data_IF_959825239950
#
_entry.id   IF_959825239950
#
_cell.length_a   1.000
_cell.length_b   1.000
_cell.length_c   1.000
_cell.angle_alpha   90.00
_cell.angle_beta   90.00
_cell.angle_gamma   90.00
#
_symmetry.space_group_name_H-M   'P 1'
#
loop_
_entity.id
_entity.type
_entity.pdbx_description
1 polymer ?
#
# COMPACT_ATOMS: atom_id res chain seq x y z
N UNK A 1 -19.10 -9.47 40.09
CA UNK A 1 -17.90 -9.61 40.35
C UNK A 1 -17.66 -8.10 40.28
N UNK A 2 -17.51 -7.46 41.37
CA UNK A 2 -16.94 -5.99 41.44
C UNK A 2 -15.57 -6.64 41.74
N UNK A 3 -14.58 -5.68 40.25
CA UNK A 3 -13.16 -5.38 39.91
C UNK A 3 -12.83 -4.90 41.10
N UNK A 4 -12.04 -4.72 41.83
CA UNK A 4 -11.24 -4.12 42.61
C UNK A 4 -10.68 -2.77 41.74
N UNK A 5 -10.96 -1.76 42.20
CA UNK A 5 -10.45 -0.17 41.84
C UNK A 5 -8.93 -0.30 41.80
N UNK A 6 -7.87 -0.97 42.66
CA UNK A 6 -6.65 -1.27 42.65
C UNK A 6 -5.98 -2.25 41.63
N UNK A 7 -6.91 -2.97 40.83
CA UNK A 7 -6.62 -3.89 39.78
C UNK A 7 -6.60 -3.09 38.37
N UNK A 8 -6.83 -1.97 37.79
CA UNK A 8 -6.79 -1.86 37.22
C UNK A 8 -5.71 -0.50 37.03
N UNK A 9 -5.39 0.33 36.11
CA UNK A 9 -4.72 1.55 35.65
C UNK A 9 -5.35 2.86 35.81
N UNK A 10 -6.65 2.84 35.47
CA UNK A 10 -7.67 3.54 36.15
C UNK A 10 -7.85 3.49 38.04
N UNK A 11 -6.81 3.42 38.75
CA UNK A 11 -7.10 3.53 40.22
C UNK A 11 -6.11 4.45 40.55
N UNK A 12 -6.31 5.38 40.26
CA UNK A 12 -5.08 6.22 40.81
C UNK A 12 -5.09 6.91 42.46
N UNK A 13 -4.12 6.78 42.88
CA UNK A 13 -4.02 6.54 44.44
C UNK A 13 -4.19 5.93 45.32
N UNK A 14 -5.08 4.42 45.34
CA UNK A 14 -5.27 3.76 45.90
C UNK A 14 -3.66 2.45 46.17
N UNK A 15 -3.13 2.41 45.47
CA UNK A 15 -2.14 1.42 45.08
C UNK A 15 -0.90 2.17 45.34
N UNK A 16 -0.41 1.18 46.40
CA UNK A 16 1.12 1.46 46.79
C UNK A 16 2.41 0.24 45.93
N UNK A 17 3.27 0.59 45.21
CA UNK A 17 4.02 0.17 44.09
C UNK A 17 4.19 0.25 42.90
N UNK A 18 4.96 -0.15 42.52
CA UNK A 18 5.01 -0.28 40.85
C UNK A 18 3.85 -0.42 39.76
N UNK A 19 3.08 0.69 39.14
CA UNK A 19 2.19 0.56 38.35
C UNK A 19 2.64 -0.13 36.88
N UNK A 20 1.47 -0.89 36.32
CA UNK A 20 2.09 -1.25 35.28
C UNK A 20 2.25 -0.50 34.40
N UNK A 21 3.44 -0.38 33.43
CA UNK A 21 3.31 0.46 32.18
C UNK A 21 2.71 0.46 30.86
N UNK A 22 1.54 -0.36 30.92
CA UNK A 22 0.98 -0.67 29.87
C UNK A 22 -0.70 -0.67 30.54
N UNK A 23 -2.02 -1.24 29.58
CA UNK A 23 -3.47 -1.50 30.10
C UNK A 23 -3.16 -3.16 30.19
N UNK A 24 -3.89 -3.17 31.27
CA UNK A 24 -4.39 -4.84 31.58
C UNK A 24 -5.50 -4.92 31.18
N UNK A 25 -5.39 -6.52 30.65
CA UNK A 25 -7.11 -6.64 29.87
C UNK A 25 -8.13 -5.87 30.54
N UNK A 26 -8.45 -5.85 31.99
CA UNK A 26 -9.61 -5.33 32.67
C UNK A 26 -9.79 -3.82 32.37
N UNK A 27 -8.61 -2.96 32.31
CA UNK A 27 -8.58 -1.74 31.75
C UNK A 27 -9.53 -1.83 30.68
N UNK A 28 -8.90 -2.87 29.05
CA UNK A 28 -9.37 -2.40 27.98
C UNK A 28 -10.85 -2.85 27.80
N UNK A 29 -11.19 -4.06 28.71
CA UNK A 29 -12.31 -4.34 28.70
C UNK A 29 -13.20 -3.18 29.04
N UNK A 30 -13.20 -2.27 30.22
CA UNK A 30 -13.96 -1.59 31.29
C UNK A 30 -13.70 -0.25 29.62
N UNK A 31 -12.56 -0.04 29.31
CA UNK A 31 -12.09 1.25 28.46
C UNK A 31 -13.54 0.61 27.42
N UNK A 32 -13.54 -0.48 26.67
CA UNK A 32 -14.55 -0.64 25.59
C UNK A 32 -15.98 -0.88 26.08
N UNK A 33 -16.17 -1.03 27.41
CA UNK A 33 -17.84 -1.11 27.94
C UNK A 33 -18.01 0.51 27.54
N UNK A 34 -17.17 1.82 27.93
CA UNK A 34 -17.21 3.27 28.39
C UNK A 34 -17.39 3.77 27.26
N UNK A 35 -16.65 3.55 26.20
CA UNK A 35 -16.42 3.87 24.97
C UNK A 35 -16.52 3.34 23.52
N UNK A 36 -17.24 2.27 23.64
CA UNK A 36 -17.23 1.61 22.72
C UNK A 36 -16.60 1.09 21.92
N UNK A 37 -16.27 -0.39 21.24
CA UNK A 37 -15.35 -0.81 20.22
C UNK A 37 -15.12 -0.05 19.06
N UNK A 38 -14.30 1.03 18.56
CA UNK A 38 -13.82 1.20 17.57
C UNK A 38 -14.14 0.30 16.23
N UNK A 39 -14.96 0.80 15.48
CA UNK A 39 -15.59 -0.02 14.22
C UNK A 39 -15.15 0.33 13.51
N UNK A 40 -14.38 -0.59 12.39
CA UNK A 40 -13.51 -0.45 11.05
C UNK A 40 -14.60 0.25 10.27
N UNK A 41 -14.34 1.08 9.61
CA UNK A 41 -14.83 2.04 8.25
C UNK A 41 -14.46 1.08 6.91
N UNK A 42 -15.83 0.53 6.49
CA UNK A 42 -16.07 -0.21 5.79
C UNK A 42 -16.40 0.55 4.31
N UNK A 43 -15.67 -0.29 3.07
CA UNK A 43 -15.41 0.18 1.82
C UNK A 43 -16.28 -0.90 0.69
N UNK A 44 -17.22 -0.60 -0.21
CA UNK A 44 -17.59 -1.57 -0.89
C UNK A 44 -16.92 -2.06 -2.06
N UNK A 45 -15.67 -1.70 -2.28
CA UNK A 45 -14.96 -2.67 -3.11
C UNK A 45 -13.48 -3.36 -2.79
N UNK A 46 -12.18 -3.75 -3.34
CA UNK A 46 -11.23 -4.59 -3.40
C UNK A 46 -10.49 -3.18 -2.47
N UNK A 47 -9.56 -3.46 -1.93
CA UNK A 47 -8.06 -2.56 -1.29
C UNK A 47 -8.09 -2.07 -2.75
N UNK A 48 -7.80 -2.50 -3.26
CA UNK A 48 -6.76 -2.11 -4.52
C UNK A 48 -7.67 -1.12 -5.90
N UNK A 49 -8.87 -1.23 -5.34
CA UNK A 49 -9.71 -0.05 -6.20
C UNK A 49 -9.40 1.16 -5.82
N UNK A 50 -8.99 1.21 -4.56
CA UNK A 50 -8.62 2.78 -4.48
C UNK A 50 -7.24 3.30 -4.14
N UNK A 51 -7.07 4.71 -4.70
CA UNK A 51 -5.82 5.33 -4.27
C UNK A 51 -5.57 5.92 -2.72
N UNK A 52 -4.80 5.91 -2.29
CA UNK A 52 -4.26 6.78 -1.23
C UNK A 52 -3.98 8.16 -1.03
N UNK A 53 -4.01 9.01 -0.53
CA UNK A 53 -3.55 10.28 -0.61
C UNK A 53 -3.24 10.42 0.52
N UNK A 54 -1.99 11.96 0.62
CA UNK A 54 -1.24 12.04 2.06
C UNK A 54 -2.10 13.50 1.75
N UNK A 55 -3.10 13.75 2.54
CA UNK A 55 -3.63 15.27 2.51
C UNK A 55 -3.11 16.05 3.40
N UNK A 56 -3.44 17.67 4.08
CA UNK A 56 -2.91 18.37 4.42
C UNK A 56 -2.55 17.98 5.98
N UNK A 57 -3.93 17.44 6.24
CA UNK A 57 -3.94 16.99 7.91
C UNK A 57 -4.16 15.76 8.40
N UNK A 58 -3.33 14.92 7.20
CA UNK A 58 -4.01 13.12 7.42
C UNK A 58 -3.48 12.56 6.05
N UNK A 59 -4.58 11.52 5.92
CA UNK A 59 -4.96 10.72 5.04
C UNK A 59 -6.52 11.17 4.36
N UNK A 60 -5.93 10.35 2.97
CA UNK A 60 -7.52 10.35 2.37
C UNK A 60 -7.20 9.21 1.45
N UNK A 61 -8.89 8.89 0.82
CA UNK A 61 -8.74 7.44 0.33
C UNK A 61 -9.61 8.20 -1.03
N UNK A 62 -9.91 7.45 -2.07
CA UNK A 62 -10.73 7.74 -3.22
C UNK A 62 -10.67 6.50 -4.19
N UNK A 63 -11.58 6.16 -4.78
CA UNK A 63 -12.00 5.15 -5.33
C UNK A 63 -11.72 5.47 -7.12
N UNK A 64 -10.47 4.48 -7.72
CA UNK A 64 -10.03 5.17 -8.96
C UNK A 64 -10.55 4.80 -9.78
N UNK A 65 -12.27 4.44 -10.41
CA UNK A 65 -13.20 4.75 -10.83
C UNK A 65 -14.05 5.76 -10.11
N UNK A 66 -14.62 6.57 -11.85
CA UNK A 66 -15.60 7.68 -10.86
C UNK A 66 -15.38 9.41 -10.62
N UNK A 67 -15.91 10.07 -10.42
CA UNK A 67 -15.61 11.28 -10.24
C UNK A 67 -15.88 11.52 -8.93
N UNK A 68 -15.81 10.68 -7.83
CA UNK A 68 -16.02 10.87 -6.45
C UNK A 68 -15.02 11.81 -5.67
N UNK A 69 -15.16 12.35 -4.58
CA UNK A 69 -13.80 13.35 -3.82
C UNK A 69 -13.14 12.42 -3.40
N UNK A 70 -11.79 13.29 -2.81
CA UNK A 70 -10.88 12.23 -1.97
C UNK A 70 -12.32 12.05 -0.56
N UNK A 71 -12.30 10.96 0.41
CA UNK A 71 -12.36 10.76 1.61
C UNK A 71 -11.89 10.83 2.43
N UNK A 72 -11.63 11.59 3.48
CA UNK A 72 -10.44 12.05 4.65
C UNK A 72 -11.05 10.58 5.45
N UNK A 73 -9.68 9.91 6.21
CA UNK A 73 -9.86 8.73 6.69
C UNK A 73 -8.48 8.85 8.00
N UNK A 74 -8.75 10.10 7.89
CA UNK A 74 -7.62 10.73 9.24
C UNK A 74 -8.16 9.94 10.62
N UNK A 75 -7.62 9.32 11.72
CA UNK A 75 -8.71 9.43 12.93
C UNK A 75 -9.21 7.99 12.59
N UNK A 76 -9.24 7.31 11.49
CA UNK A 76 -9.77 5.94 11.39
C UNK A 76 -9.15 5.16 12.01
N UNK A 77 -8.85 4.33 12.64
CA UNK A 77 -7.95 3.09 12.99
C UNK A 77 -7.86 1.88 12.02
N UNK A 78 -9.32 1.35 11.73
CA UNK A 78 -9.27 -0.22 10.76
C UNK A 78 -10.22 0.44 9.75
N UNK A 79 -9.56 -0.14 8.29
CA UNK A 79 -10.43 0.28 7.43
C UNK A 79 -10.44 -1.11 6.90
N UNK A 80 -12.07 -1.67 6.70
CA UNK A 80 -12.27 -2.73 6.23
C UNK A 80 -12.96 -2.71 4.57
N UNK A 81 -12.27 -3.38 3.38
CA UNK A 81 -12.60 -3.38 2.00
C UNK A 81 -13.09 -5.21 1.98
N UNK A 82 -13.69 -5.15 0.52
CA UNK A 82 -14.14 -6.44 0.57
C UNK A 82 -13.02 -7.67 0.09
N UNK A 83 -12.28 -7.27 0.35
CA UNK A 83 -11.22 -8.45 0.47
C UNK A 83 -10.22 -8.42 1.64
N UNK A 84 -10.38 -7.46 2.15
CA UNK A 84 -9.11 -7.33 3.20
C UNK A 84 -9.39 -6.55 4.57
N UNK A 85 -8.31 -6.17 5.39
CA UNK A 85 -8.82 -5.09 6.33
C UNK A 85 -7.30 -4.62 6.12
N UNK A 86 -7.02 -3.04 6.91
CA UNK A 86 -5.81 -2.26 6.88
C UNK A 86 -6.20 -1.54 7.77
N UNK A 87 -4.67 -1.40 8.79
CA UNK A 87 -4.34 -0.66 10.05
C UNK A 87 -4.28 1.14 9.16
N UNK A 88 -4.74 1.86 9.73
CA UNK A 88 -4.34 3.02 9.15
C UNK A 88 -2.84 3.60 9.43
N UNK A 89 -2.68 3.01 10.93
CA UNK A 89 -1.20 3.54 11.14
C UNK A 89 -0.12 2.84 10.68
N UNK A 90 -0.43 2.02 10.92
CA UNK A 90 0.76 0.57 10.52
C UNK A 90 0.97 0.53 8.80
N UNK A 91 -0.13 0.77 8.20
CA UNK A 91 -0.16 0.22 7.07
C UNK A 91 0.30 1.39 5.81
N UNK A 92 -1.45 2.34 6.07
CA UNK A 92 -1.25 3.52 4.98
C UNK A 92 -0.52 4.33 5.68
N UNK A 93 -0.26 5.14 6.85
CA UNK A 93 0.72 5.69 7.14
C UNK A 93 2.80 5.32 7.14
N UNK A 94 2.32 3.97 7.83
CA UNK A 94 3.44 3.06 7.87
C UNK A 94 4.25 2.92 6.16
N UNK A 95 3.56 3.44 5.21
CA UNK A 95 3.88 3.51 3.60
C UNK A 95 4.29 4.93 3.51
N UNK A 96 3.71 5.65 3.49
CA UNK A 96 3.72 7.27 3.80
C UNK A 96 5.14 7.92 4.18
N UNK A 97 5.32 7.61 5.22
CA UNK A 97 6.33 7.23 6.28
C UNK A 97 7.70 7.13 5.72
N UNK A 98 7.65 6.37 4.59
CA UNK A 98 8.79 5.22 4.12
C UNK A 98 9.20 6.13 2.61
N UNK A 99 8.00 7.18 1.99
CA UNK A 99 8.22 7.92 0.84
C UNK A 99 8.85 9.07 1.50
N UNK A 100 10.12 9.73 1.29
CA UNK A 100 11.00 10.63 1.38
C UNK A 100 11.12 11.90 0.38
N UNK A 101 10.83 11.27 -0.72
CA UNK A 101 10.58 12.38 -1.74
C UNK A 101 10.43 11.54 -3.27
N UNK A 102 9.70 12.56 -4.40
CA UNK A 102 9.93 11.73 -5.34
C UNK A 102 10.77 11.52 -6.30
N UNK A 103 12.00 11.93 -6.31
CA UNK A 103 13.46 11.48 -7.02
C UNK A 103 14.52 10.46 -5.91
N UNK A 104 13.65 10.02 -4.96
CA UNK A 104 14.57 9.67 -4.04
C UNK A 104 14.06 7.97 -4.20
N UNK A 105 15.25 6.73 -3.67
CA UNK A 105 15.43 5.39 -4.04
C UNK A 105 13.72 5.10 -3.44
N UNK A 106 13.18 5.82 -2.41
CA UNK A 106 11.92 5.37 -1.71
C UNK A 106 10.82 6.00 -2.58
N UNK A 107 10.72 6.95 -3.25
CA UNK A 107 9.57 7.19 -4.08
C UNK A 107 10.08 6.23 -5.59
N UNK A 108 11.15 5.94 -6.46
CA UNK A 108 11.21 5.31 -7.42
C UNK A 108 10.42 3.67 -6.67
N UNK A 109 10.93 3.35 -5.74
CA UNK A 109 10.50 1.85 -5.08
C UNK A 109 8.67 2.06 -5.36
N UNK A 110 8.44 3.17 -4.65
CA UNK A 110 6.78 2.73 -4.51
C UNK A 110 6.53 3.03 -6.23
N UNK A 111 6.57 3.86 -6.63
CA UNK A 111 6.12 4.02 -7.88
C UNK A 111 6.27 2.58 -9.35
N UNK A 112 7.25 1.84 -8.63
CA UNK A 112 7.12 0.45 -9.53
C UNK A 112 6.75 -0.71 -8.72
N UNK A 113 6.51 -0.24 -7.45
CA UNK A 113 5.84 -1.16 -7.15
C UNK A 113 4.26 -1.15 -7.29
N UNK A 114 3.36 0.16 -7.11
CA UNK A 114 2.42 0.54 -7.81
C UNK A 114 2.19 0.36 -9.33
N UNK A 115 3.35 0.43 -10.00
CA UNK A 115 3.54 0.01 -12.03
C UNK A 115 3.12 -1.98 -11.60
N UNK A 116 3.89 -2.40 -11.25
CA UNK A 116 3.88 -3.85 -10.80
C UNK A 116 2.45 -4.40 -10.69
N UNK A 117 2.33 -4.02 -9.54
CA UNK A 117 1.21 -4.69 -8.63
C UNK A 117 -0.50 -3.76 -8.72
N UNK A 118 -0.38 -2.54 -9.65
CA UNK A 118 -1.81 -1.80 -9.69
C UNK A 118 -2.91 -1.29 -8.62
N UNK A 119 -1.49 -1.74 -6.99
CA UNK A 119 -2.09 -1.19 -6.01
C UNK A 119 -1.41 -0.43 -4.59
N UNK A 120 -1.77 -0.13 -3.84
CA UNK A 120 -1.09 0.72 -2.84
C UNK A 120 -0.30 -0.66 -2.52
N UNK A 121 1.30 -0.60 -2.14
CA UNK A 121 1.84 -1.01 -1.27
C UNK A 121 1.82 -1.49 0.50
N UNK A 122 1.90 -2.74 0.25
CA UNK A 122 2.40 -3.19 1.61
C UNK A 122 3.70 -2.51 2.72
N UNK A 123 3.22 -2.32 3.50
CA UNK A 123 4.35 -1.44 4.36
C UNK A 123 5.84 -2.24 4.28
N UNK A 124 5.83 -2.98 5.01
CA UNK A 124 7.03 -4.52 4.80
C UNK A 124 7.46 -4.89 3.52
N UNK A 125 6.47 -4.89 2.75
CA UNK A 125 7.33 -5.63 1.25
C UNK A 125 8.03 -4.22 0.73
N UNK A 126 7.36 -2.91 0.82
CA UNK A 126 7.78 -1.30 0.78
C UNK A 126 9.14 -1.57 1.25
N UNK A 127 9.37 -1.62 2.50
CA UNK A 127 10.77 -1.43 3.60
C UNK A 127 12.04 -2.42 2.85
N UNK A 128 11.30 -3.54 2.62
CA UNK A 128 12.22 -4.73 2.15
C UNK A 128 13.07 -4.40 0.84
N UNK A 129 11.89 -4.02 -0.28
CA UNK A 129 12.68 -2.99 -1.39
C UNK A 129 13.18 -2.11 -1.41
N UNK A 130 12.99 -1.18 -0.68
CA UNK A 130 13.55 0.25 -0.52
C UNK A 130 15.45 -0.08 0.48
N UNK A 131 15.56 -0.91 1.13
CA UNK A 131 16.59 -1.71 1.51
C UNK A 131 17.40 -2.13 0.94
N UNK A 132 16.91 -3.05 0.38
CA UNK A 132 17.65 -3.50 -0.99
C UNK A 132 18.12 -2.89 -1.81
N UNK A 133 17.15 -2.17 -2.54
CA UNK A 133 18.01 -0.94 -3.53
C UNK A 133 18.84 0.13 -2.99
N UNK A 134 18.60 0.62 -1.83
CA UNK A 134 19.36 1.70 -1.24
C UNK A 134 20.79 1.14 -0.95
N UNK A 135 20.68 -0.41 -0.28
CA UNK A 135 22.16 -0.80 0.07
C UNK A 135 22.74 -1.17 -1.02
N UNK A 136 22.13 -1.22 -2.27
CA UNK A 136 23.26 -1.46 -3.97
C UNK A 136 23.13 -3.34 -4.00
N UNK A 137 22.11 -4.57 -2.82
CA UNK A 137 21.88 -5.39 -3.09
C UNK A 137 20.94 -5.80 -4.26
N UNK A 138 20.28 -4.77 -4.70
CA UNK A 138 19.42 -5.37 -5.87
C UNK A 138 19.59 -3.64 -6.51
N UNK A 139 19.78 -3.70 -8.16
CA UNK A 139 19.23 -2.97 -9.04
C UNK A 139 18.38 -2.63 -9.62
N UNK A 140 17.62 -1.41 -10.23
CA UNK A 140 16.39 -1.44 -10.48
C UNK A 140 15.81 -2.39 -11.42
N UNK A 141 16.45 -2.79 -12.33
CA UNK A 141 16.56 -4.40 -13.02
C UNK A 141 15.62 -5.50 -11.74
N UNK A 142 16.59 -5.69 -11.33
CA UNK A 142 16.77 -6.75 -10.35
C UNK A 142 15.46 -7.01 -9.71
N UNK A 143 14.92 -5.82 -9.44
CA UNK A 143 13.74 -5.54 -8.57
C UNK A 143 12.45 -5.67 -9.42
N UNK A 144 12.47 -4.92 -10.33
CA UNK A 144 11.64 -5.04 -11.26
C UNK A 144 11.55 -6.49 -11.70
N UNK A 145 12.37 -6.77 -12.21
CA UNK A 145 12.48 -8.60 -12.63
C UNK A 145 11.61 -9.03 -11.13
N UNK A 146 12.17 -9.41 -10.44
CA UNK A 146 11.51 -9.79 -9.29
C UNK A 146 10.08 -9.76 -9.31
N UNK A 147 9.52 -8.29 -9.53
CA UNK A 147 8.26 -7.72 -9.38
C UNK A 147 7.62 -8.78 -10.33
N UNK A 148 7.78 -9.01 -11.78
CA UNK A 148 7.50 -9.63 -12.91
C UNK A 148 7.25 -11.34 -12.42
N UNK A 149 8.16 -11.91 -11.59
CA UNK A 149 8.36 -13.21 -11.65
C UNK A 149 7.49 -14.09 -10.40
N UNK A 150 7.23 -12.73 -9.56
CA UNK A 150 6.19 -12.51 -8.33
C UNK A 150 4.71 -13.68 -8.80
N UNK A 151 4.55 -14.21 -7.42
CA UNK A 151 3.02 -15.13 -7.47
C UNK A 151 2.42 -13.89 -7.83
N UNK A 152 2.19 -12.64 -6.50
CA UNK A 152 1.28 -11.73 -7.29
C UNK A 152 0.86 -11.10 -8.46
N UNK A 153 2.16 -11.31 -9.31
CA UNK A 153 2.24 -10.32 -10.50
C UNK A 153 1.68 -11.67 -11.24
N UNK A 154 1.45 -12.89 -11.32
CA UNK A 154 1.26 -13.99 -12.36
C UNK A 154 -0.19 -14.28 -12.03
N UNK A 155 -0.61 -14.13 -10.98
CA UNK A 155 -1.79 -14.45 -10.55
C UNK A 155 -2.85 -13.00 -11.12
N UNK A 156 -2.84 -12.04 -11.06
CA UNK A 156 -3.26 -10.95 -11.70
C UNK A 156 -3.16 -11.09 -12.97
N UNK A 157 -2.25 -10.91 -14.01
CA UNK A 157 -1.90 -10.67 -15.23
C UNK A 157 -1.79 -12.06 -15.99
N UNK A 158 -1.24 -13.36 -15.29
CA UNK A 158 -1.16 -14.53 -15.97
C UNK A 158 -0.21 -15.21 -16.40
N UNK A 159 0.68 -15.91 -16.19
CA UNK A 159 1.56 -16.57 -16.62
C UNK A 159 2.62 -16.49 -17.69
N UNK A 160 2.02 -16.40 -18.66
CA UNK A 160 2.08 -16.24 -19.82
C UNK A 160 1.64 -15.52 -20.87
N UNK A 161 1.41 -14.02 -20.40
CA UNK A 161 0.93 -13.42 -21.19
C UNK A 161 1.74 -12.82 -22.47
N UNK A 162 0.98 -12.31 -23.42
CA UNK A 162 2.09 -12.16 -24.61
C UNK A 162 2.71 -10.60 -24.41
N UNK A 163 3.39 -9.86 -25.13
CA UNK A 163 4.16 -8.73 -24.92
C UNK A 163 3.25 -7.22 -25.05
N UNK A 164 1.85 -7.48 -25.77
CA UNK A 164 0.50 -7.03 -26.57
C UNK A 164 -0.16 -6.75 -25.36
N UNK A 165 -0.31 -7.77 -24.58
CA UNK A 165 -1.25 -7.84 -23.37
C UNK A 165 -0.48 -6.91 -22.10
N UNK A 166 1.04 -7.30 -22.20
CA UNK A 166 1.25 -6.79 -20.91
C UNK A 166 1.94 -5.49 -21.66
N UNK A 167 1.88 -4.46 -22.34
CA UNK A 167 2.15 -3.20 -22.82
C UNK A 167 0.44 -2.66 -22.63
N UNK A 168 -0.36 -3.13 -23.07
CA UNK A 168 -1.90 -3.27 -22.71
C UNK A 168 -2.37 -2.68 -21.12
N UNK A 169 -1.54 -3.90 -20.21
CA UNK A 169 -1.62 -3.63 -18.94
C UNK A 169 -0.93 -2.67 -18.20
N UNK A 170 0.13 -2.12 -18.66
CA UNK A 170 0.75 -1.07 -18.29
C UNK A 170 -0.08 -0.03 -18.59
N UNK A 171 -0.52 0.63 -19.47
CA UNK A 171 -1.74 1.43 -19.69
C UNK A 171 -2.47 1.46 -19.09
N UNK A 172 -3.25 0.75 -18.93
CA UNK A 172 -4.15 0.98 -17.86
C UNK A 172 -3.82 0.82 -16.58
N UNK A 173 -3.42 0.15 -15.78
CA UNK A 173 -2.84 -0.15 -14.38
C UNK A 173 -2.08 1.34 -13.64
N UNK A 174 -0.95 2.05 -15.09
CA UNK A 174 -0.01 2.33 -14.60
C UNK A 174 -0.18 3.72 -14.81
N UNK A 175 -0.83 4.62 -16.04
CA UNK A 175 -1.07 5.30 -16.49
C UNK A 175 -2.64 5.56 -16.85
N UNK A 176 -3.24 4.66 -16.39
CA UNK A 176 -4.60 4.92 -15.65
C UNK A 176 -5.33 5.75 -17.30
N UNK A 177 -5.20 5.54 -18.60
CA UNK A 177 -5.63 5.43 -19.92
C UNK A 177 -5.87 4.60 -21.00
N UNK A 178 -6.32 4.57 -22.27
CA UNK A 178 -6.66 4.04 -23.31
C UNK A 178 -5.04 3.86 -23.97
N UNK A 179 -4.08 3.00 -24.41
CA UNK A 179 -3.30 3.42 -25.12
C UNK A 179 -3.02 3.96 -26.44
N UNK A 180 -2.14 4.29 -26.60
CA UNK A 180 -2.05 5.64 -27.54
C UNK A 180 -1.26 4.44 -28.58
N UNK A 181 -1.88 3.98 -30.14
CA UNK A 181 -1.27 3.82 -30.73
C UNK A 181 0.39 3.59 -31.52
N UNK A 182 0.58 4.91 -31.24
CA UNK A 182 2.26 5.11 -31.64
C UNK A 182 3.53 4.42 -30.21
N UNK A 183 2.51 4.93 -29.14
CA UNK A 183 3.27 4.04 -27.68
C UNK A 183 3.25 2.62 -27.98
N UNK A 184 2.35 2.66 -28.02
CA UNK A 184 2.10 0.50 -27.90
C UNK A 184 2.97 -0.10 -29.04
N UNK A 185 2.77 0.94 -30.31
CA UNK A 185 3.81 -0.04 -31.25
C UNK A 185 5.45 -0.15 -30.45
N UNK A 186 5.40 1.00 -30.33
CA UNK A 186 7.13 1.46 -29.91
C UNK A 186 7.29 0.22 -28.79
N UNK A 187 6.67 0.00 -28.06
CA UNK A 187 7.04 -1.28 -26.73
C UNK A 187 6.48 -2.44 -27.13
N UNK A 188 5.50 -2.34 -27.73
CA UNK A 188 5.58 -4.33 -28.53
C UNK A 188 6.54 -4.35 -29.13
N UNK A 189 7.16 -3.18 -30.10
CA UNK A 189 7.84 -3.15 -31.24
C UNK A 189 9.47 -3.90 -30.54
N UNK A 190 9.43 -3.17 -29.45
CA UNK A 190 11.00 -3.49 -28.45
C UNK A 190 11.28 -4.48 -27.80
N UNK A 191 10.24 -5.12 -27.37
CA UNK A 191 9.90 -6.56 -27.07
C UNK A 191 9.88 -7.68 -27.63
N UNK A 192 9.35 -7.41 -28.88
CA UNK A 192 9.28 -8.54 -29.68
C UNK A 192 10.23 -8.42 -30.65
N UNK A 193 11.52 -7.71 -30.65
CA UNK A 193 12.80 -7.63 -31.32
C UNK A 193 13.90 -7.50 -30.24
N UNK A 194 13.90 -7.78 -29.04
CA UNK A 194 14.63 -8.09 -28.23
C UNK A 194 15.61 -6.83 -27.59
N UNK A 195 14.88 -5.77 -27.95
CA UNK A 195 15.67 -4.49 -27.70
C UNK A 195 15.38 -4.27 -26.38
N UNK A 196 14.18 -4.42 -25.79
CA UNK A 196 14.16 -4.33 -24.74
C UNK A 196 13.24 -5.22 -23.46
N UNK A 197 13.35 -5.78 -22.72
CA UNK A 197 13.20 -6.99 -21.75
C UNK A 197 12.16 -5.91 -21.52
N UNK A 198 10.83 -6.65 -20.61
CA UNK A 198 10.11 -6.75 -19.59
C UNK A 198 10.39 -5.37 -18.53
N UNK A 199 11.08 -6.47 -17.50
CA UNK A 199 11.20 -5.39 -16.45
C UNK A 199 11.51 -4.22 -17.14
N UNK A 200 12.40 -3.85 -18.04
CA UNK A 200 12.56 -2.43 -19.16
C UNK A 200 11.79 -1.61 -19.03
N UNK A 201 10.37 -2.57 -19.59
CA UNK A 201 9.29 -1.56 -19.80
C UNK A 201 8.60 -1.17 -18.88
N UNK A 202 8.82 -2.27 -17.92
CA UNK A 202 7.79 -1.42 -16.82
C UNK A 202 8.47 -0.46 -15.73
N UNK A 203 10.10 -0.47 -15.91
CA UNK A 203 10.54 0.74 -15.24
C UNK A 203 10.39 1.86 -16.04
N UNK A 204 9.92 1.88 -17.43
CA UNK A 204 9.98 3.22 -18.02
C UNK A 204 8.40 3.49 -17.87
N UNK A 205 7.52 2.64 -17.57
CA UNK A 205 6.23 3.05 -17.21
C UNK A 205 5.92 3.77 -15.74
N UNK A 206 7.07 3.24 -14.82
CA UNK A 206 6.80 3.73 -13.44
C UNK A 206 7.49 4.84 -13.07
N UNK A 207 8.12 5.39 -14.18
CA UNK A 207 8.94 6.61 -14.30
C UNK A 207 8.34 8.11 -15.53
N UNK A 208 6.81 7.24 -16.06
CA UNK A 208 6.44 8.10 -16.79
C UNK A 208 5.48 9.07 -16.32
N UNK A 209 5.71 10.51 -16.55
CA UNK A 209 4.66 11.46 -16.38
C UNK A 209 3.19 11.78 -16.33
#
# INVERSE_FOLDING_TARGET
>A
NSTRMEDTVLAYGTRTGTYPTWFQDIDIQALQEIWGVEQPRIFESNFRDYNFYKIDNGYGIKLKEGTNAIDEITGIENLKFTDQQTNLIADVKGVFDQVTGLNTDSGKMFRLYNAAFARFPDADGLRYWIGNFSSGIDDERAVSSSFLDSAEFKERYGDNITHEIYVQNLYLNVLNRELDQGGYDYWVGNLNNGVEQRHEVLLGFSEAD
#
